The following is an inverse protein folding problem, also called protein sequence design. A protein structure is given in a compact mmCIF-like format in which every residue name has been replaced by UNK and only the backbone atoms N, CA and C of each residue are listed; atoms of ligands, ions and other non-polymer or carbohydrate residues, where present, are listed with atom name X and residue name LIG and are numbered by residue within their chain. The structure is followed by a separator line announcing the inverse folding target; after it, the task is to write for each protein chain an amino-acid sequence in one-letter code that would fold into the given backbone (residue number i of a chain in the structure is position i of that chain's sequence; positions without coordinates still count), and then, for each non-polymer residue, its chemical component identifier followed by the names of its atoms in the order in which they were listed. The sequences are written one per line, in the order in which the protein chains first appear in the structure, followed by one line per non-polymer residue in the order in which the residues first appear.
data_IF_165286162525
#
_entry.id   IF_165286162525
#
_cell.length_a   1.000
_cell.length_b   1.000
_cell.length_c   1.000
_cell.angle_alpha   90.00
_cell.angle_beta   90.00
_cell.angle_gamma   90.00
#
_symmetry.space_group_name_H-M   'P 1'
#
loop_
_entity.id
_entity.type
_entity.pdbx_description
1 polymer ?
#
# COMPACT_ATOMS: atom_id res chain seq x y z
N UNK A 1 -25.59 -18.61 21.89
CA UNK A 1 -26.00 -19.28 20.62
C UNK A 1 -25.77 -20.28 19.97
N UNK A 2 -26.96 -20.91 19.38
CA UNK A 2 -27.59 -22.47 19.36
C UNK A 2 -26.11 -23.55 18.53
N UNK A 3 -24.96 -22.55 18.39
CA UNK A 3 -23.54 -23.33 17.54
C UNK A 3 -22.93 -24.01 18.77
N UNK A 4 -22.72 -23.04 19.66
CA UNK A 4 -21.94 -23.18 21.25
C UNK A 4 -22.52 -24.81 21.83
N UNK A 5 -24.20 -24.63 21.74
CA UNK A 5 -24.67 -25.38 22.14
C UNK A 5 -24.26 -27.12 21.38
N UNK A 6 -24.34 -27.16 20.49
CA UNK A 6 -23.87 -28.40 18.90
C UNK A 6 -22.77 -28.36 19.37
N UNK A 7 -21.49 -27.31 19.48
CA UNK A 7 -20.17 -28.11 19.54
C UNK A 7 -19.80 -28.37 21.07
N UNK A 8 -20.87 -28.15 22.07
CA UNK A 8 -20.28 -28.79 23.35
C UNK A 8 -20.93 -29.79 23.82
N UNK A 9 -22.62 -30.41 23.42
CA UNK A 9 -23.07 -31.07 23.77
C UNK A 9 -23.20 -32.51 22.58
N UNK A 10 -22.86 -32.09 21.40
CA UNK A 10 -22.84 -32.80 19.86
C UNK A 10 -23.84 -33.10 19.54
N UNK A 11 -23.76 -33.19 18.17
CA UNK A 11 -24.80 -33.23 17.12
C UNK A 11 -26.38 -34.21 17.35
N UNK A 12 -25.83 -35.76 17.95
CA UNK A 12 -26.61 -36.72 18.29
C UNK A 12 -27.88 -36.52 19.46
N UNK A 13 -27.50 -35.24 20.41
CA UNK A 13 -28.67 -34.64 20.91
C UNK A 13 -29.19 -33.61 20.70
N UNK A 14 -29.60 -33.31 19.32
CA UNK A 14 -30.21 -32.12 18.82
C UNK A 14 -31.04 -32.98 17.50
N UNK A 15 -31.89 -32.58 17.20
CA UNK A 15 -32.73 -33.13 15.74
C UNK A 15 -33.52 -32.04 14.96
N UNK A 16 -33.37 -31.63 13.82
CA UNK A 16 -33.81 -30.94 13.38
C UNK A 16 -35.35 -31.15 12.62
N UNK A 17 -36.38 -30.59 12.47
CA UNK A 17 -37.66 -30.64 12.06
C UNK A 17 -38.19 -29.88 11.06
N UNK A 18 -38.90 -30.03 10.27
CA UNK A 18 -39.56 -29.06 9.41
C UNK A 18 -40.60 -28.72 10.27
N UNK A 19 -41.22 -27.54 10.87
CA UNK A 19 -42.48 -27.35 11.49
C UNK A 19 -43.86 -26.59 10.83
N UNK A 20 -43.51 -25.83 9.23
CA UNK A 20 -44.00 -26.13 8.21
C UNK A 20 -43.46 -25.32 6.96
N UNK A 21 -44.09 -25.89 5.90
CA UNK A 21 -43.69 -25.23 4.58
C UNK A 21 -44.85 -24.18 3.90
N UNK A 22 -43.93 -22.99 3.76
CA UNK A 22 -44.61 -21.61 3.36
C UNK A 22 -44.15 -20.83 2.31
N UNK A 23 -44.41 -20.36 1.91
CA UNK A 23 -43.88 -18.99 0.64
C UNK A 23 -43.02 -17.70 1.03
N UNK A 24 -42.41 -17.57 0.83
CA UNK A 24 -41.07 -16.89 1.07
C UNK A 24 -41.21 -15.39 1.66
N UNK A 25 -42.47 -15.07 0.97
CA UNK A 25 -43.50 -13.76 1.33
C UNK A 25 -43.81 -13.57 2.92
N UNK A 26 -44.49 -15.18 3.56
CA UNK A 26 -44.67 -15.41 4.65
C UNK A 26 -44.02 -16.19 5.95
N UNK A 27 -42.84 -16.53 5.09
CA UNK A 27 -41.87 -17.24 6.20
C UNK A 27 -41.34 -16.27 7.75
N UNK A 28 -41.12 -14.95 7.40
CA UNK A 28 -41.12 -14.21 8.68
C UNK A 28 -42.21 -14.11 9.55
N UNK A 29 -43.58 -13.84 9.49
CA UNK A 29 -44.39 -14.02 9.88
C UNK A 29 -44.82 -15.64 10.29
N UNK A 30 -44.52 -16.57 9.79
CA UNK A 30 -44.52 -17.65 10.67
C UNK A 30 -43.59 -17.68 11.27
N UNK A 31 -42.17 -17.84 11.60
CA UNK A 31 -41.13 -17.59 12.14
C UNK A 31 -41.19 -17.03 13.62
N UNK A 32 -42.19 -15.35 13.36
CA UNK A 32 -42.95 -14.44 14.31
C UNK A 32 -43.28 -15.51 15.47
N UNK A 33 -44.50 -16.48 14.87
CA UNK A 33 -45.77 -17.05 15.15
C UNK A 33 -44.82 -18.12 16.17
N UNK A 34 -44.55 -19.46 15.75
CA UNK A 34 -43.56 -19.90 16.50
C UNK A 34 -42.34 -19.87 17.54
N UNK A 35 -41.56 -18.64 17.18
CA UNK A 35 -41.06 -17.92 18.52
C UNK A 35 -41.89 -17.55 19.38
N UNK A 36 -43.11 -16.63 19.02
CA UNK A 36 -44.06 -16.49 19.88
C UNK A 36 -44.62 -17.84 21.18
N UNK A 37 -44.75 -18.72 20.10
CA UNK A 37 -45.84 -19.67 20.70
C UNK A 37 -44.62 -20.63 21.51
N UNK A 38 -43.44 -21.09 20.89
CA UNK A 38 -42.92 -22.29 21.86
C UNK A 38 -41.64 -21.54 22.51
N UNK A 39 -42.04 -20.23 22.61
CA UNK A 39 -40.66 -19.63 23.45
C UNK A 39 -38.93 -20.11 23.31
N UNK A 40 -38.71 -20.59 22.38
CA UNK A 40 -37.32 -21.48 22.09
C UNK A 40 -36.14 -20.76 23.37
N UNK A 41 -35.62 -21.12 24.03
CA UNK A 41 -34.19 -21.21 24.80
C UNK A 41 -33.13 -20.56 23.99
N UNK A 42 -32.76 -21.28 22.39
CA UNK A 42 -32.06 -21.14 22.14
C UNK A 42 -31.63 -19.89 21.10
N UNK A 43 -33.53 -19.19 20.46
CA UNK A 43 -33.25 -17.95 19.82
C UNK A 43 -32.61 -16.31 20.87
N UNK A 44 -32.08 -15.88 20.53
CA UNK A 44 -31.64 -14.42 20.77
C UNK A 44 -32.38 -13.90 20.52
N UNK A 45 -32.84 -13.63 18.71
CA UNK A 45 -33.41 -12.24 18.85
C UNK A 45 -35.02 -13.13 18.81
N UNK A 46 -35.95 -12.23 20.08
CA UNK A 46 -37.13 -12.60 19.97
C UNK A 46 -38.13 -11.98 18.99
N UNK A 47 -37.53 -11.15 17.88
CA UNK A 47 -38.38 -11.34 16.84
C UNK A 47 -37.41 -11.20 15.32
N UNK A 48 -38.43 -12.29 14.29
CA UNK A 48 -38.18 -12.66 13.05
C UNK A 48 -37.87 -11.57 12.99
N UNK A 49 -36.72 -11.59 11.59
CA UNK A 49 -35.89 -10.33 10.77
C UNK A 49 -34.99 -11.24 10.03
N UNK A 50 -35.37 -9.97 8.89
CA UNK A 50 -34.22 -10.32 7.90
C UNK A 50 -32.84 -9.51 8.19
N UNK A 51 -31.89 -10.35 7.59
CA UNK A 51 -30.96 -9.04 7.74
C UNK A 51 -30.46 -8.32 6.11
N UNK A 52 -31.84 -8.98 5.00
CA UNK A 52 -31.36 -8.88 4.14
C UNK A 52 -31.73 -7.19 3.70
N UNK A 53 -30.20 -6.36 2.79
CA UNK A 53 -30.45 -4.96 2.85
C UNK A 53 -30.43 -4.10 4.03
N UNK A 54 -30.11 -4.74 5.43
CA UNK A 54 -29.80 -4.09 6.62
C UNK A 54 -28.62 -3.01 6.35
N UNK A 55 -28.84 -1.71 6.44
CA UNK A 55 -27.49 -0.76 6.66
C UNK A 55 -27.25 -0.61 7.89
N UNK A 56 -25.68 -0.59 8.21
CA UNK A 56 -25.27 -0.21 9.55
C UNK A 56 -25.73 1.56 9.68
N UNK A 57 -25.49 1.89 11.24
CA UNK A 57 -25.46 3.00 11.67
C UNK A 57 -24.40 3.99 11.10
N UNK A 58 -24.43 5.35 10.38
CA UNK A 58 -23.42 5.89 10.65
C UNK A 58 -22.19 5.53 11.44
N UNK A 59 -22.89 5.83 12.56
CA UNK A 59 -21.66 5.85 13.82
C UNK A 59 -21.01 4.29 13.94
N UNK A 60 -21.72 3.21 13.28
CA UNK A 60 -21.17 1.87 13.26
C UNK A 60 -19.94 2.07 12.17
N UNK A 61 -20.24 2.47 11.02
CA UNK A 61 -19.34 2.82 9.87
C UNK A 61 -18.29 3.71 9.89
N UNK A 62 -18.46 4.63 10.94
CA UNK A 62 -17.20 5.39 11.38
C UNK A 62 -16.29 4.46 12.35
N UNK A 63 -16.71 3.97 13.01
CA UNK A 63 -16.25 2.54 13.78
C UNK A 63 -15.34 1.44 13.06
N UNK A 64 -15.79 1.14 12.02
CA UNK A 64 -15.07 0.30 11.01
C UNK A 64 -13.89 1.59 10.13
N UNK A 65 -14.63 2.68 9.63
CA UNK A 65 -13.33 3.23 8.84
C UNK A 65 -12.17 3.92 10.11
N UNK A 66 -12.54 3.86 11.12
CA UNK A 66 -11.44 4.18 12.28
C UNK A 66 -10.75 3.00 13.15
N UNK A 67 -11.06 1.71 12.72
CA UNK A 67 -10.09 0.54 13.28
C UNK A 67 -8.79 0.37 12.82
N UNK A 68 -8.37 0.63 13.59
CA UNK A 68 -6.88 0.04 13.74
C UNK A 68 -6.35 -1.21 13.74
N UNK A 69 -5.41 -2.00 12.80
CA UNK A 69 -5.49 -3.14 12.59
C UNK A 69 -4.10 -3.38 14.30
N UNK A 70 -3.70 -4.20 14.43
CA UNK A 70 -2.26 -4.49 15.21
C UNK A 70 -1.62 -4.69 14.08
N UNK A 71 -0.66 -4.80 14.48
CA UNK A 71 0.75 -4.85 14.11
C UNK A 71 1.29 -6.31 13.60
N UNK A 72 0.74 -7.17 14.39
CA UNK A 72 0.87 -8.78 14.04
C UNK A 72 -0.19 -9.07 12.73
N UNK A 73 -1.33 -8.60 12.75
CA UNK A 73 -2.35 -8.56 11.70
C UNK A 73 -2.12 -7.87 10.56
N UNK A 74 -1.70 -6.73 10.21
CA UNK A 74 -1.19 -6.05 9.55
C UNK A 74 0.30 -6.97 8.39
N UNK A 75 1.34 -7.54 9.64
CA UNK A 75 2.12 -8.30 8.65
C UNK A 75 1.75 -9.88 8.17
N UNK A 76 0.47 -10.60 8.83
CA UNK A 76 -0.20 -11.53 8.44
C UNK A 76 -1.01 -11.28 6.72
N UNK A 77 -1.19 -9.76 7.23
CA UNK A 77 -2.16 -9.57 5.91
C UNK A 77 -1.01 -9.37 4.81
N UNK A 78 0.10 -8.77 5.16
CA UNK A 78 0.95 -8.04 4.07
C UNK A 78 1.73 -9.60 3.45
N UNK A 79 1.99 -10.52 4.22
CA UNK A 79 2.23 -11.98 3.66
C UNK A 79 1.71 -12.76 2.61
N UNK A 80 0.40 -12.27 3.57
CA UNK A 80 -0.66 -13.47 2.38
C UNK A 80 -1.06 -12.97 0.64
N UNK A 81 -0.43 -11.00 0.95
CA UNK A 81 -0.73 -10.97 -0.38
C UNK A 81 0.84 -10.53 -1.07
N UNK A 82 2.02 -11.19 -0.57
CA UNK A 82 3.28 -10.97 -1.06
C UNK A 82 3.69 -12.00 -2.34
N UNK A 83 4.34 -11.67 -3.15
CA UNK A 83 4.18 -12.05 -4.77
C UNK A 83 2.91 -12.42 -5.52
N UNK A 84 1.47 -12.08 -4.91
CA UNK A 84 0.39 -11.91 -6.20
C UNK A 84 0.47 -10.83 -6.44
N UNK A 85 0.10 -10.85 -8.04
CA UNK A 85 -0.01 -9.91 -9.00
C UNK A 85 -1.55 -9.62 -9.36
N UNK A 86 -1.66 -8.53 -9.65
CA UNK A 86 -3.00 -7.87 -9.78
C UNK A 86 -3.59 -8.84 -10.92
N UNK A 87 -5.03 -8.79 -11.07
CA UNK A 87 -5.45 -9.33 -12.83
C UNK A 87 -5.20 -8.00 -13.55
N UNK A 88 -5.26 -8.33 -15.17
CA UNK A 88 -5.39 -7.19 -15.74
C UNK A 88 -6.34 -6.28 -15.70
N UNK A 89 -7.34 -6.43 -15.54
CA UNK A 89 -8.69 -5.48 -15.26
C UNK A 89 -8.39 -4.24 -14.49
N UNK A 90 -7.87 -5.32 -13.47
CA UNK A 90 -7.61 -4.31 -12.33
C UNK A 90 -6.01 -2.88 -12.16
N UNK A 91 -5.22 -3.49 -13.32
CA UNK A 91 -4.01 -2.98 -13.65
C UNK A 91 -4.95 -1.74 -14.70
N UNK A 92 -5.75 -2.41 -15.63
CA UNK A 92 -6.53 -0.81 -16.66
C UNK A 92 -7.46 -0.08 -15.57
N UNK A 93 -7.67 -0.56 -14.80
CA UNK A 93 -8.34 0.47 -13.79
C UNK A 93 -7.60 0.96 -13.47
N UNK A 94 -6.22 1.15 -12.68
CA UNK A 94 -5.42 2.03 -11.95
C UNK A 94 -4.49 3.40 -12.95
N UNK A 95 -4.33 2.35 -14.08
CA UNK A 95 -3.63 2.97 -15.00
C UNK A 95 -4.68 4.73 -15.21
N UNK A 96 -3.90 5.70 -15.46
CA UNK A 96 -4.15 6.97 -15.58
C UNK A 96 -4.78 7.70 -14.50
N UNK A 97 -4.84 6.87 -13.35
CA UNK A 97 -5.43 7.74 -12.09
C UNK A 97 -4.02 9.08 -11.63
N UNK A 98 -4.79 9.97 -11.71
CA UNK A 98 -3.98 11.11 -10.66
C UNK A 98 -4.35 11.23 -9.69
N UNK A 99 -3.50 11.10 -8.99
CA UNK A 99 -3.70 11.58 -7.46
C UNK A 99 -4.09 12.90 -6.91
N UNK A 100 -4.89 12.82 -5.85
CA UNK A 100 -4.62 14.24 -5.06
C UNK A 100 -3.74 15.43 -5.02
N UNK A 101 -3.39 16.74 -5.20
CA UNK A 101 -2.67 17.07 -4.99
C UNK A 101 -1.97 16.88 -3.31
N UNK A 102 -3.21 17.01 -1.98
CA UNK A 102 -2.30 16.71 -1.11
C UNK A 102 -1.62 15.75 -0.72
N UNK A 103 -2.21 14.24 -1.34
CA UNK A 103 -1.64 13.21 -1.39
C UNK A 103 0.02 13.24 -1.90
N UNK A 104 -0.13 14.01 -3.10
CA UNK A 104 1.56 14.38 -4.11
C UNK A 104 2.20 15.25 -3.10
N UNK A 105 1.68 16.30 -2.36
CA UNK A 105 2.37 16.98 -1.36
C UNK A 105 2.90 15.99 -0.09
N UNK A 106 1.87 15.48 0.65
CA UNK A 106 2.18 13.97 1.82
C UNK A 106 3.75 14.00 1.17
N UNK A 107 3.40 12.52 0.02
CA UNK A 107 4.49 11.37 -0.33
C UNK A 107 5.71 12.23 -0.60
N UNK A 108 5.65 13.55 -1.27
CA UNK A 108 6.88 14.94 -1.51
C UNK A 108 7.53 14.94 -0.26
N UNK A 109 7.10 15.29 0.67
CA UNK A 109 7.77 15.81 1.57
C UNK A 109 8.15 14.69 2.59
N UNK A 110 7.54 13.68 2.61
CA UNK A 110 8.24 11.97 3.09
C UNK A 110 9.67 12.08 2.36
N UNK A 111 9.66 12.14 0.94
CA UNK A 111 10.25 11.93 0.17
C UNK A 111 11.22 12.66 -0.03
N UNK A 112 11.52 14.07 0.43
CA UNK A 112 13.02 15.21 0.29
C UNK A 112 13.78 15.06 1.29
N UNK A 113 14.91 14.89 0.78
CA UNK A 113 16.21 14.61 1.47
C UNK A 113 15.85 13.04 2.24
N UNK A 114 15.03 11.77 1.67
CA UNK A 114 15.43 10.48 1.69
C UNK A 114 16.34 10.18 1.10
N UNK A 115 17.57 9.22 2.04
CA UNK A 115 18.41 9.10 1.55
C UNK A 115 18.53 7.15 0.42
N UNK A 116 18.74 7.10 -0.96
CA UNK A 116 18.81 6.01 -1.31
C UNK A 116 18.50 4.94 -1.13
N UNK A 117 18.33 3.35 -0.72
CA UNK A 117 18.98 2.31 -0.14
C UNK A 117 20.06 1.93 -0.88
N UNK A 118 20.74 1.07 0.00
CA UNK A 118 22.10 0.87 -0.31
C UNK A 118 22.19 -0.48 -1.17
N UNK A 119 22.98 -0.15 -2.41
CA UNK A 119 23.26 -0.78 -2.97
C UNK A 119 22.16 -0.42 -4.74
N UNK A 120 21.24 0.87 -4.16
CA UNK A 120 20.11 0.95 -5.03
C UNK A 120 20.77 2.07 -6.41
N UNK A 121 20.80 1.97 -7.73
CA UNK A 121 21.10 2.70 -9.15
C UNK A 121 22.94 2.40 -9.11
N UNK A 122 23.33 3.47 -9.73
CA UNK A 122 24.61 3.11 -10.01
C UNK A 122 25.58 3.80 -9.29
N UNK A 123 27.01 3.41 -8.59
CA UNK A 123 27.53 3.97 -7.69
C UNK A 123 28.08 5.49 -8.31
N UNK A 124 28.15 6.27 -7.66
CA UNK A 124 28.87 7.79 -7.41
C UNK A 124 30.14 7.09 -8.28
N UNK A 125 30.73 7.85 -9.10
CA UNK A 125 32.17 7.64 -9.94
C UNK A 125 32.92 9.12 -9.36
N UNK A 126 34.14 8.76 -8.58
CA UNK A 126 35.07 9.65 -8.60
C UNK A 126 35.25 10.17 -9.87
N UNK A 127 36.05 11.25 -9.65
CA UNK A 127 36.65 12.00 -11.13
C UNK A 127 37.56 13.26 -10.69
N UNK A 128 38.47 13.40 -11.44
CA UNK A 128 39.87 14.20 -11.77
C UNK A 128 39.36 15.36 -12.43
N UNK A 129 39.63 16.64 -11.63
CA UNK A 129 39.26 18.06 -12.27
C UNK A 129 40.56 18.79 -12.16
N UNK A 130 41.09 18.84 -13.21
CA UNK A 130 42.34 19.60 -13.68
C UNK A 130 42.11 21.08 -13.87
N UNK A 131 42.38 21.67 -13.45
CA UNK A 131 42.47 23.69 -13.45
C UNK A 131 43.75 24.23 -14.37
N UNK A 132 43.74 24.39 -15.66
CA UNK A 132 45.02 25.38 -16.03
C UNK A 132 45.53 26.44 -15.96
N UNK A 133 44.27 27.50 -15.37
CA UNK A 133 45.12 28.48 -14.69
C UNK A 133 45.80 28.64 -13.56
N UNK A 134 45.48 27.55 -12.62
CA UNK A 134 46.31 27.18 -11.33
C UNK A 134 47.43 26.04 -11.39
N UNK A 135 46.87 25.50 -12.82
CA UNK A 135 48.03 24.40 -12.61
C UNK A 135 47.91 23.13 -11.68
N UNK A 136 46.77 22.70 -11.08
CA UNK A 136 46.01 21.94 -10.19
C UNK A 136 44.94 20.91 -10.26
N UNK A 137 45.59 19.36 -9.97
CA UNK A 137 44.37 18.75 -10.11
C UNK A 137 43.46 18.83 -8.83
N UNK A 138 42.07 18.44 -8.77
CA UNK A 138 41.41 18.35 -7.39
C UNK A 138 40.63 16.96 -8.18
N UNK A 139 40.46 15.73 -6.99
CA UNK A 139 39.82 14.74 -7.00
C UNK A 139 38.31 15.33 -6.08
N UNK A 140 37.36 14.61 -6.60
CA UNK A 140 35.85 14.88 -6.53
C UNK A 140 35.09 13.18 -6.00
N UNK A 141 34.50 13.12 -5.10
CA UNK A 141 33.69 11.44 -4.91
C UNK A 141 32.83 11.45 -6.38
N UNK A 142 32.03 12.40 -6.83
CA UNK A 142 30.98 12.22 -8.02
C UNK A 142 31.19 13.65 -8.89
N UNK A 143 30.62 12.92 -10.07
CA UNK A 143 30.01 14.45 -11.15
C UNK A 143 29.13 15.48 -10.38
N UNK A 144 28.44 14.54 -9.70
CA UNK A 144 27.51 16.05 -8.97
C UNK A 144 28.36 16.98 -7.70
N UNK A 145 29.07 16.60 -7.03
CA UNK A 145 29.80 17.36 -6.31
C UNK A 145 30.84 17.99 -6.49
N UNK A 146 31.92 18.09 -8.08
CA UNK A 146 32.65 19.08 -8.83
C UNK A 146 31.23 19.78 -9.69
N UNK A 147 30.49 19.34 -10.02
CA UNK A 147 29.54 20.23 -10.85
C UNK A 147 29.27 21.37 -9.83
N UNK A 148 28.87 21.12 -8.67
CA UNK A 148 28.45 22.31 -7.62
C UNK A 148 29.60 22.85 -7.04
N UNK A 149 30.87 22.46 -7.39
CA UNK A 149 32.11 23.26 -6.74
C UNK A 149 32.40 24.05 -7.23
N UNK A 150 32.21 23.83 -8.68
CA UNK A 150 32.70 24.38 -10.58
C UNK A 150 31.63 25.57 -10.95
N UNK A 151 30.53 25.40 -10.49
CA UNK A 151 29.04 25.96 -10.54
C UNK A 151 29.16 25.72 -12.25
N UNK A 152 29.22 24.37 -12.71
CA UNK A 152 29.13 23.90 -14.49
C UNK A 152 27.99 22.75 -14.15
N UNK A 153 26.88 22.70 -15.03
CA UNK A 153 26.07 22.12 -14.98
C UNK A 153 26.80 20.54 -15.39
N UNK A 154 26.11 19.60 -14.30
CA UNK A 154 26.28 18.17 -14.16
C UNK A 154 26.71 17.44 -15.76
N UNK A 155 25.66 18.02 -16.71
CA UNK A 155 25.59 17.14 -17.50
C UNK A 155 26.83 17.46 -18.53
N UNK A 156 27.29 18.70 -19.08
CA UNK A 156 28.27 18.92 -19.35
C UNK A 156 29.47 18.51 -19.37
N UNK A 157 29.78 18.37 -17.58
CA UNK A 157 31.15 17.30 -16.93
C UNK A 157 30.81 16.05 -17.80
N UNK A 158 29.48 15.02 -17.40
CA UNK A 158 29.15 13.96 -18.42
C UNK A 158 29.53 13.85 -19.70
N UNK A 159 29.29 14.76 -20.21
CA UNK A 159 29.47 14.89 -21.57
C UNK A 159 30.84 14.88 -22.47
N UNK A 160 31.79 16.05 -21.58
CA UNK A 160 32.81 15.75 -21.56
C UNK A 160 33.92 14.41 -21.62
N UNK A 161 33.23 13.69 -20.01
CA UNK A 161 33.97 12.53 -20.38
C UNK A 161 33.81 11.81 -20.95
N UNK A 162 32.32 11.33 -21.17
CA UNK A 162 31.79 10.65 -22.53
C UNK A 162 32.38 10.30 -23.96
N UNK A 163 32.79 11.76 -24.15
CA UNK A 163 33.50 12.24 -25.51
C UNK A 163 34.68 11.56 -25.16
N UNK A 164 35.45 11.30 -24.49
CA UNK A 164 36.83 10.95 -24.16
C UNK A 164 37.53 12.27 -24.61
N UNK A 165 37.17 13.57 -24.78
CA UNK A 165 38.06 14.90 -25.14
C UNK A 165 38.68 15.36 -24.22
N UNK A 166 40.07 15.34 -24.55
CA UNK A 166 40.95 16.28 -23.56
C UNK A 166 40.96 17.66 -24.20
N UNK A 167 39.71 18.21 -24.50
CA UNK A 167 39.82 19.66 -24.70
C UNK A 167 39.49 20.13 -23.76
N UNK A 168 40.11 21.42 -23.64
CA UNK A 168 39.78 22.48 -22.29
C UNK A 168 37.79 22.65 -22.41
N UNK A 169 37.16 22.38 -20.95
CA UNK A 169 36.15 22.89 -20.91
C UNK A 169 36.37 24.42 -20.41
N UNK A 170 35.69 25.40 -21.24
CA UNK A 170 35.88 27.13 -21.53
C UNK A 170 37.29 27.01 -21.54
N UNK A 171 38.05 26.47 -21.84
CA UNK A 171 39.37 26.98 -21.70
C UNK A 171 40.14 26.27 -20.64
N UNK A 172 39.62 26.13 -19.18
CA UNK A 172 40.21 26.14 -18.07
C UNK A 172 40.11 24.30 -17.42
N UNK A 173 39.26 24.22 -17.71
CA UNK A 173 38.57 22.70 -16.67
C UNK A 173 38.88 21.06 -18.11
N UNK A 174 39.89 20.33 -17.81
CA UNK A 174 39.99 19.27 -17.80
C UNK A 174 38.82 17.90 -16.79
N UNK A 175 38.52 16.88 -17.04
CA UNK A 175 37.73 16.48 -16.54
C UNK A 175 38.04 14.70 -17.08
N UNK A 176 38.39 13.74 -16.02
CA UNK A 176 39.02 12.47 -16.27
C UNK A 176 38.34 11.42 -15.26
N UNK A 177 37.95 10.75 -15.47
CA UNK A 177 37.20 9.56 -14.77
C UNK A 177 38.82 8.84 -13.82
N UNK A 178 38.23 8.24 -12.54
CA UNK A 178 39.18 7.70 -11.66
C UNK A 178 38.13 6.41 -11.59
#
# INVERSE_FOLDING_TARGET
MIYNALLKYGYSNFQLEILEYCDPKDCIKKEQYFIELLKPEYNILKSAGSRLGHKHSEETLVKFRNRKHSLETLLKMSNAKKGKTLSKETIAKLIGRKLSEETRQKMSEIRKGGTKPEGSGRPSQKIEVFDNNINQTKTYDSISEAAIALGIRKSAISTYISSNTNKLFKSRYTFKKV
#
